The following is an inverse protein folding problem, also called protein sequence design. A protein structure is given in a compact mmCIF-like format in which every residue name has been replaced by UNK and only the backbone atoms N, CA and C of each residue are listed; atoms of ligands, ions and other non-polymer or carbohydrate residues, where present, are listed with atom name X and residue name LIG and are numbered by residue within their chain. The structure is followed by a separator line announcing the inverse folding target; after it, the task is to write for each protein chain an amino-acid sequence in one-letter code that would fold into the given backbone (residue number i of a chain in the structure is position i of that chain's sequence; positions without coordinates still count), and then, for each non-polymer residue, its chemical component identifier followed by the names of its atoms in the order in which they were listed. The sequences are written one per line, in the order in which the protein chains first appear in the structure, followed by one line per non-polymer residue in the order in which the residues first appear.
data_IF_046049753104
#
_entry.id   IF_046049753104
#
_cell.length_a   1.000
_cell.length_b   1.000
_cell.length_c   1.000
_cell.angle_alpha   90.00
_cell.angle_beta   90.00
_cell.angle_gamma   90.00
#
_symmetry.space_group_name_H-M   'P 1'
#
loop_
_entity.id
_entity.type
_entity.pdbx_description
1 polymer ?
#
# COMPACT_ATOMS: atom_id res chain seq x y z
N UNK A 1 37.11 44.10 -29.59
CA UNK A 1 36.55 43.92 -28.48
C UNK A 1 35.03 42.89 -29.52
N UNK A 2 34.80 41.75 -29.20
CA UNK A 2 33.92 40.97 -29.29
C UNK A 2 32.83 41.31 -28.47
N UNK A 3 31.43 41.58 -29.13
CA UNK A 3 30.03 41.73 -28.69
C UNK A 3 29.56 40.06 -28.16
N UNK A 4 29.07 39.44 -27.58
CA UNK A 4 28.64 37.66 -27.31
C UNK A 4 26.98 38.23 -27.87
N UNK A 5 26.80 37.75 -28.77
CA UNK A 5 25.32 37.21 -29.23
C UNK A 5 24.21 36.58 -28.16
N UNK A 6 23.53 37.09 -27.57
CA UNK A 6 22.46 36.18 -26.75
C UNK A 6 21.81 34.88 -27.64
N UNK A 7 22.00 34.28 -27.33
CA UNK A 7 20.83 32.67 -28.21
C UNK A 7 20.27 32.45 -27.21
N UNK A 8 18.76 33.03 -27.05
CA UNK A 8 17.74 32.45 -26.50
C UNK A 8 17.23 31.13 -26.92
N UNK A 9 17.68 29.66 -26.30
CA UNK A 9 17.57 28.70 -25.80
C UNK A 9 16.43 28.19 -25.40
N UNK A 10 15.41 27.33 -26.31
CA UNK A 10 13.89 27.17 -25.80
C UNK A 10 14.01 26.43 -24.86
N UNK A 11 13.12 26.72 -22.99
CA UNK A 11 12.46 26.53 -22.22
C UNK A 11 12.27 25.31 -22.33
N UNK A 12 12.50 23.96 -22.70
CA UNK A 12 11.46 23.13 -22.55
C UNK A 12 11.86 22.57 -21.37
N UNK A 13 11.13 22.81 -19.67
CA UNK A 13 11.14 22.78 -19.08
C UNK A 13 11.10 20.90 -18.91
N UNK A 14 11.88 20.40 -18.66
CA UNK A 14 11.94 18.72 -18.33
C UNK A 14 11.51 19.17 -16.80
N UNK A 15 10.12 18.71 -16.68
CA UNK A 15 9.36 18.10 -15.49
C UNK A 15 10.07 16.63 -15.32
N UNK A 16 11.72 17.20 -14.48
CA UNK A 16 11.83 15.52 -13.87
C UNK A 16 10.91 15.60 -13.09
N UNK A 17 10.56 14.42 -13.44
CA UNK A 17 9.31 13.25 -12.47
C UNK A 17 10.11 12.76 -11.95
N UNK A 18 11.11 12.91 -10.61
CA UNK A 18 11.74 12.26 -9.69
C UNK A 18 11.06 11.11 -9.31
N UNK A 19 11.06 9.99 -9.74
CA UNK A 19 10.67 8.44 -9.11
C UNK A 19 11.88 8.09 -8.40
N UNK A 20 11.16 7.91 -7.20
CA UNK A 20 12.21 7.31 -6.15
C UNK A 20 11.82 5.88 -6.46
N UNK A 21 13.50 5.33 -6.89
CA UNK A 21 13.59 3.84 -7.26
C UNK A 21 13.69 3.06 -5.84
N UNK A 22 13.22 2.20 -5.49
CA UNK A 22 13.13 1.17 -4.44
C UNK A 22 14.04 0.25 -5.02
N UNK A 23 15.04 -0.66 -4.37
CA UNK A 23 15.91 -1.63 -4.34
C UNK A 23 14.48 -2.45 -3.76
N UNK A 24 14.96 -3.94 -3.60
CA UNK A 24 14.14 -5.12 -3.82
C UNK A 24 14.15 -4.94 -2.25
N UNK A 25 15.60 -4.33 -1.36
CA UNK A 25 15.79 -4.51 -0.13
C UNK A 25 14.97 -2.92 0.48
N UNK A 26 14.75 -2.26 -0.09
CA UNK A 26 14.26 -0.61 0.16
C UNK A 26 12.62 -0.49 0.39
N UNK A 27 12.23 -0.09 1.33
CA UNK A 27 10.91 0.04 1.66
C UNK A 27 9.83 1.02 1.04
N UNK A 28 8.60 1.07 0.71
CA UNK A 28 7.53 1.96 0.10
C UNK A 28 6.96 2.41 0.31
N UNK A 29 6.05 3.23 0.28
CA UNK A 29 5.21 3.85 0.50
C UNK A 29 3.75 4.03 -0.68
N UNK A 30 2.53 3.98 0.06
CA UNK A 30 1.20 4.34 -1.03
C UNK A 30 0.70 5.71 -0.46
N UNK A 31 0.30 6.63 -1.49
CA UNK A 31 -0.47 7.63 -1.14
C UNK A 31 -1.58 7.03 -1.83
N UNK A 32 -3.15 6.92 -0.65
CA UNK A 32 -4.44 6.97 -0.81
C UNK A 32 -5.58 7.52 -1.13
N UNK A 33 -6.11 7.81 -2.39
CA UNK A 33 -6.79 9.13 -3.28
C UNK A 33 -8.47 8.40 -2.82
N UNK A 34 -9.26 8.91 -2.71
CA UNK A 34 -10.46 8.14 -2.90
C UNK A 34 -10.88 9.16 -4.10
N UNK A 35 -11.51 7.52 -4.77
CA UNK A 35 -11.70 8.20 -6.73
C UNK A 35 -13.46 7.48 -6.57
N UNK A 36 -13.97 7.99 -7.86
CA UNK A 36 -15.15 7.28 -7.97
C UNK A 36 -15.36 5.68 -8.67
N UNK A 37 -16.90 5.31 -8.59
CA UNK A 37 -16.58 3.90 -8.43
C UNK A 37 -15.79 3.02 -9.88
N UNK A 38 -14.89 2.62 -10.16
CA UNK A 38 -14.13 2.16 -10.87
C UNK A 38 -14.82 0.77 -11.74
N UNK A 39 -16.23 0.45 -11.33
CA UNK A 39 -16.80 -0.70 -11.80
C UNK A 39 -16.55 -2.21 -12.24
N UNK A 40 -15.95 -2.37 -11.34
CA UNK A 40 -15.26 -3.32 -10.70
C UNK A 40 -15.30 -3.76 -9.31
N UNK A 41 -16.38 -4.23 -9.08
CA UNK A 41 -16.68 -4.60 -7.34
C UNK A 41 -16.17 -5.99 -7.05
N UNK A 42 -15.63 -5.99 -6.05
CA UNK A 42 -14.98 -7.39 -6.00
C UNK A 42 -16.51 -8.01 -5.19
N UNK A 43 -16.15 -9.83 -5.87
CA UNK A 43 -16.64 -10.56 -5.19
C UNK A 43 -17.08 -10.72 -3.90
N UNK A 44 -18.16 -11.23 -2.87
CA UNK A 44 -18.61 -10.99 -1.86
C UNK A 44 -17.52 -11.95 -0.41
N UNK A 45 -17.14 -13.02 -1.66
CA UNK A 45 -15.53 -14.08 -0.69
C UNK A 45 -14.95 -13.77 -0.80
N UNK A 46 -14.20 -11.99 -1.51
CA UNK A 46 -12.56 -11.88 -1.55
C UNK A 46 -12.62 -10.45 -1.10
N UNK A 47 -13.67 -10.32 -0.12
CA UNK A 47 -12.98 -9.24 1.31
C UNK A 47 -12.58 -10.34 2.38
N UNK A 48 -12.03 -8.80 2.83
CA UNK A 48 -11.93 -9.24 4.50
C UNK A 48 -12.55 -8.58 5.35
N UNK A 49 -12.90 -8.78 6.61
CA UNK A 49 -13.35 -7.98 7.50
C UNK A 49 -12.30 -7.19 8.15
N UNK A 50 -13.08 -5.88 8.31
CA UNK A 50 -11.85 -4.67 8.82
C UNK A 50 -12.04 -4.39 10.42
N UNK A 51 -10.70 -5.00 11.05
CA UNK A 51 -9.82 -5.25 12.32
C UNK A 51 -9.25 -3.82 12.85
N UNK A 52 -9.30 -3.31 12.15
CA UNK A 52 -8.31 -1.74 12.12
C UNK A 52 -9.13 -0.63 12.64
N UNK A 53 -9.16 0.19 14.32
CA UNK A 53 -10.00 0.57 14.70
C UNK A 53 -10.54 2.36 13.89
N UNK A 54 -9.36 2.30 13.42
CA UNK A 54 -9.47 3.57 12.36
C UNK A 54 -10.19 3.17 11.05
N UNK A 55 -10.43 2.22 10.44
CA UNK A 55 -11.54 2.01 9.56
C UNK A 55 -12.64 2.15 10.44
N UNK A 56 -12.91 1.15 11.27
CA UNK A 56 -14.52 1.35 12.12
C UNK A 56 -14.46 1.93 12.14
N UNK A 57 -14.01 3.11 12.98
CA UNK A 57 -14.76 4.63 13.24
C UNK A 57 -14.89 5.37 11.90
N UNK A 58 -14.81 5.31 10.43
CA UNK A 58 -15.40 5.36 9.28
C UNK A 58 -16.25 4.70 8.65
N UNK A 59 -17.20 3.81 9.91
CA UNK A 59 -17.78 3.00 9.30
C UNK A 59 -17.80 1.98 8.21
N UNK A 60 -16.08 1.69 7.73
CA UNK A 60 -15.75 0.99 6.96
C UNK A 60 -15.99 -0.92 7.79
N UNK A 61 -16.35 -2.21 6.86
CA UNK A 61 -16.12 -3.07 7.70
C UNK A 61 -15.90 -4.27 7.15
N UNK A 62 -15.46 -4.05 6.03
CA UNK A 62 -15.01 -4.72 5.00
C UNK A 62 -13.99 -4.47 3.67
N UNK A 63 -12.97 -4.88 3.59
CA UNK A 63 -12.09 -4.20 2.21
C UNK A 63 -11.39 -5.61 1.51
N UNK A 64 -11.10 -5.01 0.00
CA UNK A 64 -10.48 -5.90 -0.67
C UNK A 64 -9.59 -4.85 -1.79
N UNK A 65 -8.91 -5.53 -2.48
CA UNK A 65 -7.96 -5.31 -3.40
C UNK A 65 -7.98 -5.43 -4.43
N UNK A 66 -8.13 -4.50 -5.16
CA UNK A 66 -8.30 -4.58 -6.86
C UNK A 66 -7.09 -4.19 -7.86
N UNK A 67 -6.40 -5.33 -8.22
CA UNK A 67 -5.11 -5.03 -9.11
C UNK A 67 -5.55 -4.71 -10.50
N UNK A 68 -4.82 -3.71 -10.96
CA UNK A 68 -4.91 -3.25 -12.46
C UNK A 68 -5.26 -3.84 -13.42
N UNK A 69 -4.49 -5.50 -13.11
CA UNK A 69 -5.17 -6.47 -14.48
C UNK A 69 -6.81 -6.77 -14.93
N UNK A 70 -7.48 -6.26 -13.12
CA UNK A 70 -9.03 -6.21 -13.47
C UNK A 70 -10.00 -5.45 -13.64
N UNK A 71 -8.79 -3.88 -13.62
CA UNK A 71 -9.61 -2.78 -14.00
C UNK A 71 -9.91 -2.50 -15.48
N UNK A 72 -10.97 -1.75 -16.19
CA UNK A 72 -10.85 -1.55 -17.13
C UNK A 72 -10.19 -0.58 -17.71
N UNK A 73 -9.96 -0.24 -19.03
CA UNK A 73 -8.86 0.72 -19.35
C UNK A 73 -9.41 2.48 -18.88
N UNK A 74 -10.06 2.06 -19.00
CA UNK A 74 -11.13 3.98 -18.26
C UNK A 74 -10.57 3.54 -17.29
N UNK A 75 -10.68 2.85 -16.47
CA UNK A 75 -10.42 2.98 -14.64
C UNK A 75 -9.05 2.96 -14.32
N UNK A 76 -8.19 2.14 -15.43
CA UNK A 76 -6.53 2.23 -15.25
C UNK A 76 -6.13 3.72 -15.15
N UNK A 77 -6.94 4.57 -16.66
CA UNK A 77 -6.80 5.58 -16.35
C UNK A 77 -6.71 6.36 -14.89
N UNK A 78 -7.58 6.24 -13.65
CA UNK A 78 -7.92 6.77 -12.23
C UNK A 78 -6.66 6.31 -11.48
N UNK A 79 -6.75 4.64 -11.55
CA UNK A 79 -6.26 4.07 -10.69
C UNK A 79 -5.16 2.74 -11.47
N UNK A 80 -3.96 3.65 -11.55
CA UNK A 80 -3.13 2.93 -12.84
C UNK A 80 -2.10 1.81 -11.51
N UNK A 81 -2.27 1.52 -10.34
CA UNK A 81 -1.60 0.75 -9.73
C UNK A 81 -2.80 -0.09 -9.00
N UNK A 82 -4.38 0.31 -9.37
CA UNK A 82 -4.82 -0.61 -8.65
C UNK A 82 -5.48 0.62 -7.64
N UNK A 83 -6.59 -0.52 -6.61
CA UNK A 83 -6.93 0.42 -5.54
C UNK A 83 -7.47 -0.80 -4.20
N UNK A 84 -7.66 0.02 -3.05
CA UNK A 84 -8.98 -0.33 -2.46
C UNK A 84 -10.11 -0.44 -2.40
N UNK A 85 -10.88 -1.12 -2.08
CA UNK A 85 -12.20 -1.07 -2.03
C UNK A 85 -12.90 -1.56 -0.41
N UNK A 86 -13.53 -0.36 0.09
CA UNK A 86 -14.00 -0.17 1.46
C UNK A 86 -15.88 -0.69 1.64
N UNK A 87 -15.76 -1.62 2.13
CA UNK A 87 -17.54 -1.59 2.06
C UNK A 87 -17.93 -0.97 3.15
N UNK A 88 -19.10 -0.49 3.51
CA UNK A 88 -19.74 0.21 4.45
C UNK A 88 -20.43 -0.24 5.35
N UNK A 89 -20.77 -0.13 6.58
CA UNK A 89 -22.10 -0.49 7.22
C UNK A 89 -23.42 -0.24 6.62
N UNK A 90 -23.42 0.27 5.80
CA UNK A 90 -24.78 0.28 4.59
C UNK A 90 -24.56 -0.13 3.36
N UNK A 91 -23.68 -1.15 2.99
CA UNK A 91 -23.39 -1.94 1.95
C UNK A 91 -23.10 -0.96 0.68
N UNK A 92 -22.45 0.35 0.76
CA UNK A 92 -21.98 1.14 -0.23
C UNK A 92 -20.35 0.89 0.01
N UNK A 93 -20.29 1.13 -1.36
CA UNK A 93 -18.63 0.58 -2.15
C UNK A 93 -17.71 2.07 -1.90
N UNK A 94 -16.70 2.15 -1.30
CA UNK A 94 -15.94 3.64 -1.35
C UNK A 94 -14.45 2.48 -1.83
N UNK A 95 -13.70 3.65 -2.77
CA UNK A 95 -12.39 3.15 -3.66
C UNK A 95 -11.59 4.33 -3.47
N UNK A 96 -10.57 3.64 -3.14
CA UNK A 96 -9.10 3.92 -2.97
C UNK A 96 -8.26 3.74 -4.03
N UNK A 97 -7.73 4.71 -4.77
CA UNK A 97 -6.77 4.41 -5.46
C UNK A 97 -5.27 4.93 -5.03
N UNK A 98 -4.34 3.78 -5.41
CA UNK A 98 -2.99 4.02 -4.36
C UNK A 98 -2.54 4.99 -5.51
N UNK A 99 -0.88 5.64 -5.34
CA UNK A 99 0.02 6.42 -5.86
C UNK A 99 1.17 6.30 -5.24
N UNK A 100 2.37 5.55 -5.39
CA UNK A 100 3.54 5.58 -4.95
C UNK A 100 4.16 7.03 -4.54
N UNK A 101 4.63 6.90 -3.35
CA UNK A 101 5.03 8.16 -2.95
C UNK A 101 6.73 8.08 -2.29
N UNK A 102 7.41 8.88 -1.76
CA UNK A 102 8.12 8.69 -0.82
C UNK A 102 7.85 7.89 0.55
N UNK A 103 8.88 7.58 0.79
CA UNK A 103 8.34 6.80 2.18
C UNK A 103 8.40 7.84 3.12
N UNK A 104 9.32 8.88 2.96
CA UNK A 104 9.32 10.09 3.78
C UNK A 104 7.98 11.07 3.80
N UNK A 105 7.25 10.81 2.92
CA UNK A 105 6.31 11.62 2.47
C UNK A 105 5.18 11.69 3.94
N UNK A 106 4.81 12.88 4.03
CA UNK A 106 3.93 13.27 5.11
C UNK A 106 2.06 12.69 4.33
N UNK A 107 2.31 12.40 2.90
CA UNK A 107 1.42 11.98 2.29
C UNK A 107 1.34 10.65 1.99
N UNK A 108 2.14 9.97 3.03
CA UNK A 108 2.57 8.28 3.09
C UNK A 108 1.40 7.79 3.93
N UNK A 109 0.52 6.96 3.42
CA UNK A 109 -0.85 6.53 4.22
C UNK A 109 -0.48 4.97 4.49
N UNK A 110 -0.11 4.11 3.69
CA UNK A 110 0.25 2.99 3.45
C UNK A 110 2.02 2.48 3.67
N UNK A 111 2.78 2.56 4.38
CA UNK A 111 4.22 2.45 4.43
C UNK A 111 4.56 0.63 4.32
N UNK A 112 5.06 0.30 3.90
CA UNK A 112 5.78 -1.13 3.50
C UNK A 112 7.13 -1.30 3.68
N UNK A 113 7.16 -2.18 4.65
CA UNK A 113 8.82 -2.57 5.37
C UNK A 113 9.73 -3.51 4.15
N UNK A 114 11.14 -3.34 4.45
CA UNK A 114 11.58 -4.41 3.29
C UNK A 114 11.10 -5.85 2.96
N UNK A 115 11.55 -5.91 2.06
CA UNK A 115 11.26 -7.63 1.75
C UNK A 115 11.58 -8.66 2.29
N UNK A 116 10.72 -9.42 2.82
CA UNK A 116 11.20 -10.58 3.75
C UNK A 116 10.32 -12.06 2.92
N UNK A 117 11.08 -13.19 3.39
CA UNK A 117 10.88 -14.50 2.78
C UNK A 117 8.89 -14.52 3.42
N UNK A 118 8.22 -15.01 2.41
CA UNK A 118 7.31 -15.73 3.18
C UNK A 118 6.78 -16.92 2.68
N UNK A 119 6.17 -17.45 3.40
CA UNK A 119 5.63 -18.59 3.23
C UNK A 119 7.00 -19.73 2.58
N UNK A 120 7.94 -19.73 3.40
CA UNK A 120 8.66 -20.62 2.92
C UNK A 120 9.07 -22.13 2.29
N UNK A 121 7.84 -22.36 2.78
CA UNK A 121 7.15 -23.77 2.23
C UNK A 121 7.14 -24.07 0.72
N UNK A 122 6.55 -22.73 -0.01
CA UNK A 122 6.03 -22.87 -0.93
C UNK A 122 6.91 -21.72 -1.88
N UNK A 123 7.09 -21.83 -2.77
CA UNK A 123 7.55 -21.47 -4.12
C UNK A 123 6.75 -20.73 -5.63
N UNK A 124 5.62 -20.86 -5.55
CA UNK A 124 4.60 -19.97 -6.57
C UNK A 124 2.83 -19.83 -5.60
N UNK A 125 2.92 -19.37 -6.07
CA UNK A 125 1.12 -19.10 -5.63
C UNK A 125 0.11 -20.42 -5.74
N UNK A 126 0.85 -21.09 -6.51
CA UNK A 126 -0.48 -22.04 -6.77
C UNK A 126 -0.31 -23.53 -6.42
N UNK A 127 0.61 -23.56 -5.20
CA UNK A 127 1.43 -24.82 -4.45
C UNK A 127 0.26 -23.54 -3.05
N UNK A 128 0.47 -22.72 -2.78
CA UNK A 128 -0.38 -22.24 -1.11
C UNK A 128 -1.88 -22.68 -2.06
N UNK A 129 -2.52 -22.04 -3.09
CA UNK A 129 -3.71 -22.15 -3.38
C UNK A 129 -4.55 -23.16 -3.98
N UNK A 130 -3.83 -24.00 -4.28
CA UNK A 130 -4.10 -25.56 -4.33
C UNK A 130 -4.49 -26.54 -3.23
N UNK A 131 -3.53 -25.87 -2.37
CA UNK A 131 -3.85 -26.72 -0.62
C UNK A 131 -2.78 -27.46 -0.70
N UNK A 132 -1.78 -27.65 -1.46
CA UNK A 132 -0.12 -28.85 -1.03
C UNK A 132 0.39 -28.12 -0.02
N UNK A 133 0.44 -26.56 0.13
CA UNK A 133 1.21 -26.25 1.28
C UNK A 133 0.60 -25.26 2.26
N UNK A 134 0.08 -24.84 3.05
CA UNK A 134 0.08 -23.95 4.61
C UNK A 134 1.35 -23.58 4.83
N UNK A 135 1.04 -22.13 5.01
CA UNK A 135 2.12 -21.01 4.99
C UNK A 135 2.25 -20.86 7.20
N UNK A 136 0.82 -20.91 7.14
CA UNK A 136 1.52 -21.18 8.97
C UNK A 136 0.76 -23.23 9.48
N UNK A 137 1.67 -23.69 10.17
CA UNK A 137 1.38 -25.39 10.33
C UNK A 137 0.09 -25.05 11.27
N UNK A 138 -0.28 -24.45 12.30
CA UNK A 138 -1.24 -24.29 13.20
C UNK A 138 -2.33 -23.61 13.02
N UNK A 139 -2.00 -22.59 11.86
CA UNK A 139 -3.40 -21.31 11.73
C UNK A 139 -4.31 -21.86 10.60
N UNK A 140 -5.32 -22.62 10.51
CA UNK A 140 -6.28 -22.07 9.24
C UNK A 140 -6.87 -20.97 9.00
N UNK A 141 -7.13 -20.47 9.70
CA UNK A 141 -7.75 -18.87 9.36
C UNK A 141 -6.44 -17.96 8.61
N UNK A 142 -5.38 -18.15 9.20
CA UNK A 142 -4.27 -17.70 8.24
C UNK A 142 -4.43 -17.94 7.30
N UNK A 143 -4.20 -19.43 6.90
CA UNK A 143 -3.84 -20.02 5.78
C UNK A 143 -5.07 -19.21 4.79
N UNK A 144 -6.76 -19.49 5.28
CA UNK A 144 -7.33 -19.05 4.40
C UNK A 144 -7.30 -18.03 3.69
N UNK A 145 -6.99 -16.99 4.72
CA UNK A 145 -6.72 -15.22 4.30
C UNK A 145 -5.63 -15.65 3.89
N UNK A 146 -5.06 -16.45 3.36
CA UNK A 146 -3.77 -16.09 2.27
C UNK A 146 -4.34 -16.63 0.58
N UNK A 147 -4.75 -17.50 1.15
CA UNK A 147 -5.82 -18.36 -0.40
C UNK A 147 -6.49 -17.33 -0.78
N UNK A 148 -7.69 -16.62 -0.17
CA UNK A 148 -8.50 -15.78 -0.50
C UNK A 148 -7.65 -14.67 -1.25
N UNK A 149 -6.87 -14.08 -0.33
CA UNK A 149 -5.73 -13.40 -1.28
C UNK A 149 -5.13 -13.36 -2.57
N UNK A 150 -4.45 -14.89 -2.74
CA UNK A 150 -3.93 -15.38 -3.87
C UNK A 150 -4.61 -15.96 -4.80
N UNK A 151 -5.93 -16.53 -4.18
CA UNK A 151 -7.05 -16.51 -5.26
C UNK A 151 -7.72 -15.12 -6.35
N UNK A 152 -8.23 -14.62 -5.39
CA UNK A 152 -9.00 -13.19 -5.57
C UNK A 152 -8.02 -12.54 -6.45
N UNK A 153 -6.88 -11.81 -5.65
CA UNK A 153 -6.07 -10.66 -5.94
C UNK A 153 -4.89 -11.42 -6.66
N UNK A 154 -4.12 -12.26 -6.95
CA UNK A 154 -3.42 -12.39 -8.44
C UNK A 154 -3.31 -11.40 -9.14
N UNK A 155 -2.41 -10.78 -9.78
CA UNK A 155 -2.28 -10.12 -10.74
C UNK A 155 -0.22 -10.01 -11.30
N UNK A 156 -0.61 -9.92 -12.69
CA UNK A 156 0.93 -9.43 -13.38
C UNK A 156 1.41 -8.40 -12.68
N UNK A 157 2.92 -7.90 -13.04
CA UNK A 157 3.53 -7.08 -11.99
C UNK A 157 3.21 -6.05 -13.56
N UNK A 158 2.75 -4.47 -12.52
CA UNK A 158 2.34 -3.39 -13.53
C UNK A 158 3.80 -2.63 -14.03
N UNK A 159 4.52 -3.35 -12.61
CA UNK A 159 6.11 -2.17 -13.59
C UNK A 159 7.02 -3.70 -13.51
N UNK A 160 7.14 -3.39 -15.14
CA UNK A 160 8.15 -5.02 -15.35
C UNK A 160 9.78 -4.43 -15.96
N UNK A 161 9.98 -3.10 -15.20
CA UNK A 161 11.43 -2.44 -15.71
C UNK A 161 11.66 -1.65 -15.12
N UNK A 162 11.01 -1.81 -13.50
CA UNK A 162 11.47 -0.88 -12.14
C UNK A 162 12.06 -1.79 -11.52
N UNK A 163 13.03 -1.39 -10.37
CA UNK A 163 13.87 -2.09 -9.36
C UNK A 163 12.33 -1.61 -8.45
N UNK A 164 11.95 -2.43 -7.35
CA UNK A 164 12.31 -3.53 -6.79
C UNK A 164 11.52 -4.78 -8.44
N UNK A 165 10.50 -4.20 -8.76
CA UNK A 165 9.42 -5.00 -9.15
C UNK A 165 9.78 -6.08 -10.35
N UNK A 166 11.03 -5.70 -11.14
CA UNK A 166 11.50 -6.21 -12.43
C UNK A 166 12.15 -7.70 -12.55
N UNK A 167 12.29 -8.04 -11.27
CA UNK A 167 11.92 -9.52 -10.04
C UNK A 167 11.40 -10.50 -9.94
N UNK A 168 10.32 -9.88 -10.15
CA UNK A 168 8.84 -10.13 -9.75
C UNK A 168 7.75 -10.59 -11.05
N UNK A 169 7.52 -11.81 -11.17
CA UNK A 169 6.41 -12.37 -12.16
C UNK A 169 5.23 -11.93 -12.24
N UNK A 170 4.34 -11.98 -10.33
CA UNK A 170 3.10 -11.83 -10.29
C UNK A 170 3.49 -11.52 -8.71
N UNK A 171 2.05 -10.68 -8.33
CA UNK A 171 1.72 -9.94 -7.38
C UNK A 171 0.75 -10.30 -6.46
N UNK A 172 -0.05 -10.29 -5.55
CA UNK A 172 -0.96 -10.25 -4.82
C UNK A 172 -1.25 -9.42 -3.04
N UNK A 173 -2.08 -8.73 -3.05
CA UNK A 173 -2.22 -8.28 -1.84
C UNK A 173 -3.25 -9.23 -1.37
N UNK A 174 -2.30 -9.52 0.07
CA UNK A 174 -2.90 -10.79 1.19
C UNK A 174 -2.97 -9.69 2.54
N UNK A 175 -4.34 -10.46 3.37
CA UNK A 175 -3.64 -9.94 4.66
C UNK A 175 -3.94 -11.09 5.59
N UNK A 176 -2.68 -11.82 5.78
CA UNK A 176 -2.32 -13.05 6.43
C UNK A 176 -3.11 -12.70 8.08
N UNK A 177 -2.77 -11.44 8.16
CA UNK A 177 -2.96 -11.20 9.89
C UNK A 177 -4.09 -9.63 9.78
N UNK A 178 -5.16 -10.54 10.78
CA UNK A 178 -5.90 -9.25 10.74
C UNK A 178 -5.45 -8.26 11.68
N UNK A 179 -4.56 -8.00 12.41
CA UNK A 179 -3.97 -7.26 13.03
C UNK A 179 -3.09 -6.00 12.34
N UNK A 180 -2.74 -6.15 11.33
CA UNK A 180 -1.72 -5.84 10.29
C UNK A 180 -2.72 -5.11 9.00
N UNK A 181 -2.27 -4.36 8.39
CA UNK A 181 -2.91 -3.49 7.23
C UNK A 181 -2.71 -4.08 6.14
N UNK A 182 -1.92 -5.51 6.06
CA UNK A 182 -2.00 -6.48 5.27
C UNK A 182 -0.48 -6.36 4.69
N UNK A 183 0.01 -7.31 3.76
CA UNK A 183 0.71 -7.34 2.77
C UNK A 183 1.05 -7.40 1.31
N UNK A 184 1.84 -6.96 0.80
CA UNK A 184 2.14 -7.07 -0.68
C UNK A 184 3.05 -8.55 -1.21
N UNK A 185 2.61 -9.66 -1.25
CA UNK A 185 3.13 -10.79 -1.42
C UNK A 185 3.47 -11.41 -3.01
N UNK A 186 4.77 -11.43 -2.94
CA UNK A 186 5.27 -11.48 -4.70
C UNK A 186 6.04 -12.83 -5.55
N UNK A 187 5.98 -13.54 -6.49
CA UNK A 187 6.06 -14.39 -7.08
C UNK A 187 7.80 -13.87 -7.64
N UNK A 188 8.91 -15.10 -7.76
CA UNK A 188 9.96 -14.49 -7.75
C UNK A 188 9.93 -14.93 -9.16
N UNK A 189 10.61 -14.52 -10.35
CA UNK A 189 10.87 -14.98 -11.54
C UNK A 189 11.88 -15.88 -11.74
N UNK A 190 12.62 -16.13 -10.77
CA UNK A 190 13.70 -17.32 -10.94
C UNK A 190 13.28 -18.37 -10.43
N UNK A 191 11.89 -18.36 -9.53
CA UNK A 191 11.74 -19.53 -8.51
C UNK A 191 12.08 -19.94 -7.67
N UNK A 192 12.67 -19.01 -6.94
CA UNK A 192 13.54 -19.01 -5.77
C UNK A 192 12.56 -19.14 -4.41
N UNK A 193 11.65 -18.72 -4.50
CA UNK A 193 10.35 -18.44 -3.57
C UNK A 193 9.40 -17.51 -3.82
N UNK A 194 8.47 -16.63 -2.44
CA UNK A 194 7.89 -15.92 -2.69
C UNK A 194 8.68 -14.95 -1.55
N UNK A 195 8.38 -13.55 -1.79
CA UNK A 195 8.49 -12.55 -0.98
C UNK A 195 7.32 -11.58 -0.33
N UNK A 196 7.45 -11.38 0.89
CA UNK A 196 6.23 -10.25 0.92
C UNK A 196 6.84 -8.68 1.10
N UNK A 197 5.96 -7.72 1.21
CA UNK A 197 6.47 -6.48 1.69
C UNK A 197 5.26 -6.16 2.69
N UNK A 198 5.41 -6.08 4.38
CA UNK A 198 4.19 -6.08 5.19
C UNK A 198 4.24 -4.29 5.03
N UNK A 199 3.17 -3.97 5.30
CA UNK A 199 2.82 -3.20 6.21
C UNK A 199 2.50 -3.20 7.69
N UNK A 200 3.24 -3.37 9.03
CA UNK A 200 2.97 -3.07 10.22
C UNK A 200 2.38 -2.25 10.17
N UNK A 201 1.51 -1.53 11.09
CA UNK A 201 0.72 -0.61 11.37
C UNK A 201 1.56 0.57 12.28
N UNK A 202 0.41 1.87 12.08
CA UNK A 202 0.55 2.91 12.01
C UNK A 202 1.84 3.30 12.93
N UNK A 203 2.47 2.86 13.70
CA UNK A 203 3.43 3.01 14.57
C UNK A 203 4.95 2.91 14.13
N UNK A 204 4.64 2.48 12.43
CA UNK A 204 6.07 2.34 12.03
C UNK A 204 7.25 3.66 11.19
N UNK A 205 6.21 4.50 11.93
CA UNK A 205 7.27 5.72 11.32
C UNK A 205 8.33 6.15 12.75
N UNK A 206 8.35 5.01 13.48
CA UNK A 206 9.64 4.20 14.02
C UNK A 206 10.66 4.03 13.32
N UNK A 207 11.20 4.56 12.63
CA UNK A 207 13.00 3.96 11.95
C UNK A 207 13.69 3.36 13.37
N UNK A 208 13.86 2.39 12.87
CA UNK A 208 14.81 1.26 13.82
C UNK A 208 15.96 2.59 14.54
N UNK A 209 15.83 3.32 15.84
CA UNK A 209 17.06 3.77 16.46
C UNK A 209 18.02 2.62 16.59
N UNK A 210 19.10 2.72 15.71
CA UNK A 210 20.17 1.72 15.69
C UNK A 210 20.58 1.94 17.32
N UNK A 211 20.80 0.79 17.80
CA UNK A 211 21.09 0.52 19.10
C UNK A 211 22.31 0.92 19.67
N UNK A 212 22.41 2.31 20.06
CA UNK A 212 23.66 2.84 21.00
C UNK A 212 23.26 2.29 22.32
N UNK A 213 23.28 1.36 23.11
CA UNK A 213 23.98 1.58 24.39
C UNK A 213 25.02 2.21 25.04
N UNK A 214 24.98 3.08 25.93
CA UNK A 214 25.58 3.34 26.71
C UNK A 214 25.45 4.52 27.56
N UNK A 215 25.06 3.91 29.27
CA UNK A 215 24.56 5.01 30.46
C UNK A 215 25.18 6.26 30.34
N UNK A 216 24.78 7.26 30.67
CA UNK A 216 24.55 8.34 31.74
C UNK A 216 23.91 9.22 32.18
N UNK A 217 23.73 8.74 33.42
CA UNK A 217 21.89 10.18 34.06
C UNK A 217 23.01 11.34 34.10
N UNK A 218 22.04 12.52 33.73
CA UNK A 218 21.63 14.01 34.35
C UNK A 218 20.15 14.65 34.05
N UNK A 219 20.29 14.70 35.61
CA UNK A 219 18.56 15.49 35.40
C UNK A 219 18.57 17.20 34.97
N UNK A 220 17.45 17.91 34.62
CA UNK A 220 17.18 18.86 34.36
C UNK A 220 16.90 19.73 33.42
N UNK A 221 15.70 20.11 33.09
CA UNK A 221 14.73 21.31 32.80
C UNK A 221 13.76 20.84 31.82
N UNK A 222 12.40 21.45 32.05
CA UNK A 222 10.87 21.05 31.18
C UNK A 222 10.74 21.96 30.29
N UNK A 223 10.60 21.93 28.84
CA UNK A 223 9.88 22.24 28.02
C UNK A 223 9.12 22.15 26.99
N UNK A 224 7.92 22.91 26.59
CA UNK A 224 6.20 22.31 26.40
C UNK A 224 5.69 21.86 25.75
N UNK A 225 4.09 21.77 25.46
CA UNK A 225 3.32 21.64 24.38
C UNK A 225 3.39 20.15 23.53
N UNK A 226 2.45 19.55 23.72
CA UNK A 226 1.39 19.04 22.96
C UNK A 226 1.19 19.55 21.56
N UNK A 227 1.04 18.80 20.71
CA UNK A 227 -0.85 17.64 21.10
C UNK A 227 -0.71 16.26 20.02
N UNK A 228 -0.58 15.14 20.50
CA UNK A 228 -1.11 14.04 19.69
C UNK A 228 -2.93 14.44 19.33
N UNK A 229 -2.99 14.16 18.22
CA UNK A 229 -4.16 14.24 17.65
C UNK A 229 -4.42 14.51 16.29
N UNK A 230 -3.16 15.37 15.41
CA UNK A 230 -3.12 16.22 13.67
C UNK A 230 -3.53 15.06 12.65
N UNK A 231 -3.41 13.73 12.56
CA UNK A 231 -3.10 12.18 11.60
C UNK A 231 -4.70 11.90 11.44
N UNK A 232 -5.33 11.62 12.43
CA UNK A 232 -6.40 10.98 12.42
C UNK A 232 -7.58 12.24 11.78
N UNK A 233 -7.67 13.77 11.48
CA UNK A 233 -8.16 14.61 11.06
C UNK A 233 -8.76 14.85 9.70
N UNK A 234 -7.49 14.24 8.81
CA UNK A 234 -7.16 14.91 7.83
C UNK A 234 -8.37 13.52 6.61
N UNK A 235 -8.66 12.36 7.14
CA UNK A 235 -9.85 11.71 6.98
C UNK A 235 -11.24 12.25 6.83
N UNK A 236 -10.88 12.68 8.25
CA UNK A 236 -12.67 13.18 8.32
C UNK A 236 -12.52 14.79 7.86
N UNK A 237 -11.76 14.92 7.68
CA UNK A 237 -11.75 16.76 6.92
C UNK A 237 -12.12 16.73 5.75
N UNK A 238 -11.80 15.64 4.90
CA UNK A 238 -12.19 15.34 3.58
C UNK A 238 -13.74 14.95 3.38
N UNK A 239 -14.49 14.67 4.32
CA UNK A 239 -16.19 14.22 4.23
C UNK A 239 -16.79 15.07 4.38
N UNK A 240 -15.94 16.13 5.32
CA UNK A 240 -16.43 17.52 5.57
C UNK A 240 -16.70 18.98 4.46
N UNK A 241 -15.52 18.46 3.16
CA UNK A 241 -15.71 19.20 1.64
C UNK A 241 -16.50 19.12 0.56
N UNK A 242 -16.87 18.45 0.71
CA UNK A 242 -17.90 18.40 -0.69
C UNK A 242 -19.02 18.99 -0.16
N UNK A 243 -19.23 20.47 -1.35
CA UNK A 243 -20.10 21.37 -1.41
C UNK A 243 -21.46 20.27 -1.85
N UNK A 244 -22.39 20.59 -0.85
CA UNK A 244 -23.83 19.90 -1.36
C UNK A 244 -24.28 21.06 -1.53
N UNK A 245 -24.09 21.69 -2.93
CA UNK A 245 -24.98 22.06 -4.38
C UNK A 245 -24.37 22.22 -5.39
N UNK A 246 -25.39 20.73 -6.46
CA UNK A 246 -27.10 21.58 -6.80
C UNK A 246 -27.91 20.41 -6.37
N UNK A 247 -28.80 20.83 -6.06
CA UNK A 247 -30.60 20.24 -6.86
C UNK A 247 -30.79 21.97 -7.73
N UNK A 248 -30.81 21.53 -8.79
CA UNK A 248 -32.10 21.99 -10.20
C UNK A 248 -31.86 20.78 -11.14
#
# INVERSE_FOLDING_TARGET
MRLPTFTVAASSGLICLAYAKASEDSPYAYHETTVNNLGAPPADECFYDVTVPALLDMDYVKYAWIPLSKLSNESLAIAPHGAFVYKTTNDTLVYEAISLVPVDSPEADLVFGVSEPFCTAAKTFDEITSGEVNCSSDDEVTNERIRTGLNCWASPMSYQTEEPFVNYKKFAWVSADASKCGEFVYELKDGTGLVQHSCDGPDTNALPTDGVTDSTTATGAPSPCQTVKEHQLRVVQRLLAQPWHLLL
#
